data_IF_506340948135
#
_entry.id   IF_506340948135
#
_cell.length_a   1.000
_cell.length_b   1.000
_cell.length_c   1.000
_cell.angle_alpha   90.00
_cell.angle_beta   90.00
_cell.angle_gamma   90.00
#
_symmetry.space_group_name_H-M   'P 1'
#
loop_
_entity.id
_entity.type
_entity.pdbx_description
1 polymer ?
#
# COMPACT_ATOMS: atom_id res chain seq x y z
N UNK A 1 32.24 -46.00 14.44
CA UNK A 1 32.42 -45.90 13.29
C UNK A 1 33.43 -47.25 13.19
N UNK A 2 33.35 -48.08 11.80
CA UNK A 2 33.79 -47.46 10.94
C UNK A 2 32.90 -47.08 9.62
N UNK A 3 33.15 -46.11 8.46
CA UNK A 3 34.07 -45.34 7.27
C UNK A 3 33.40 -46.39 5.94
N UNK A 4 33.60 -45.83 5.23
CA UNK A 4 33.38 -45.74 3.67
C UNK A 4 32.37 -46.66 3.06
N UNK A 5 31.29 -46.01 2.20
CA UNK A 5 30.56 -46.28 0.81
C UNK A 5 30.36 -44.97 0.53
N UNK A 6 31.45 -44.92 -1.14
CA UNK A 6 31.84 -43.95 -1.84
C UNK A 6 31.20 -44.77 -3.41
N UNK A 7 29.79 -43.86 -3.66
CA UNK A 7 29.76 -43.96 -5.15
C UNK A 7 28.27 -43.21 -5.51
N UNK A 8 28.22 -42.81 -6.20
CA UNK A 8 28.32 -42.39 -7.61
C UNK A 8 27.69 -41.13 -8.53
N UNK A 9 28.25 -40.11 -8.64
CA UNK A 9 27.81 -38.94 -9.41
C UNK A 9 28.44 -38.81 -10.60
N UNK A 10 27.51 -39.08 -12.16
CA UNK A 10 28.07 -39.20 -13.28
C UNK A 10 28.62 -37.28 -13.40
N UNK A 11 29.63 -36.70 -13.80
CA UNK A 11 29.86 -35.60 -14.20
C UNK A 11 29.26 -35.19 -15.97
N UNK A 12 28.71 -34.67 -15.98
CA UNK A 12 27.66 -33.84 -17.38
C UNK A 12 28.74 -32.89 -17.44
N UNK A 13 29.58 -32.81 -17.98
CA UNK A 13 30.27 -32.07 -18.66
C UNK A 13 29.40 -31.14 -19.02
N UNK A 14 28.64 -29.94 -19.18
CA UNK A 14 27.82 -29.36 -19.74
C UNK A 14 28.87 -28.16 -20.86
N UNK A 15 28.90 -28.55 -22.28
CA UNK A 15 29.46 -28.00 -23.25
C UNK A 15 29.53 -26.05 -23.43
N UNK A 16 30.65 -25.44 -23.72
CA UNK A 16 30.19 -23.78 -23.12
C UNK A 16 29.47 -23.72 -24.36
N UNK A 17 28.32 -22.62 -24.25
CA UNK A 17 28.12 -21.93 -25.19
C UNK A 17 29.26 -20.92 -26.69
N UNK A 18 28.92 -21.05 -27.80
CA UNK A 18 29.59 -20.57 -28.73
C UNK A 18 30.05 -19.06 -28.20
N UNK A 19 30.63 -18.35 -28.24
CA UNK A 19 30.66 -17.02 -28.38
C UNK A 19 30.07 -15.51 -29.22
N UNK A 20 29.10 -14.97 -28.92
CA UNK A 20 28.41 -13.91 -29.20
C UNK A 20 28.91 -13.95 -30.53
N UNK A 21 28.40 -13.59 -31.39
CA UNK A 21 28.83 -13.21 -33.28
C UNK A 21 28.28 -11.62 -32.78
N UNK A 22 29.79 -10.98 -33.56
CA UNK A 22 29.67 -9.56 -33.34
C UNK A 22 28.43 -9.02 -34.02
N UNK A 23 27.35 -8.26 -33.77
CA UNK A 23 26.40 -7.41 -34.14
C UNK A 23 27.16 -6.40 -34.56
N UNK A 24 27.18 -5.85 -35.95
CA UNK A 24 27.56 -4.79 -36.82
C UNK A 24 26.42 -3.86 -37.01
N UNK A 25 26.72 -2.93 -35.15
CA UNK A 25 25.66 -1.49 -35.65
C UNK A 25 25.66 -0.50 -36.79
N UNK A 26 25.03 0.06 -37.42
CA UNK A 26 24.50 0.77 -38.53
C UNK A 26 25.77 2.38 -38.02
N UNK A 27 26.08 2.94 -38.66
CA UNK A 27 26.73 3.67 -38.39
C UNK A 27 25.82 4.98 -38.23
N UNK A 28 26.03 6.49 -37.20
CA UNK A 28 25.24 7.04 -36.73
C UNK A 28 24.78 8.25 -37.95
N UNK A 29 23.85 8.25 -38.34
CA UNK A 29 22.84 9.67 -38.92
C UNK A 29 23.22 10.82 -38.86
N UNK A 30 24.18 11.78 -38.69
CA UNK A 30 24.12 12.82 -38.41
C UNK A 30 23.08 13.37 -39.09
N UNK A 31 21.90 14.12 -38.03
CA UNK A 31 20.71 15.37 -38.62
C UNK A 31 21.21 16.85 -37.85
N UNK A 32 21.84 17.79 -38.74
CA UNK A 32 22.31 19.06 -38.37
C UNK A 32 21.00 19.45 -37.93
N UNK A 33 21.33 20.36 -36.70
CA UNK A 33 19.65 21.34 -36.46
C UNK A 33 19.97 22.33 -37.09
N UNK A 34 18.84 22.67 -37.58
CA UNK A 34 18.89 24.15 -38.46
C UNK A 34 17.55 24.60 -37.29
N UNK A 35 18.83 26.22 -36.99
CA UNK A 35 18.75 26.95 -35.92
C UNK A 35 16.95 27.80 -35.89
N UNK A 36 15.74 27.79 -35.18
CA UNK A 36 14.74 28.31 -34.89
C UNK A 36 15.08 30.25 -34.99
N UNK A 37 14.70 30.60 -35.51
CA UNK A 37 14.83 31.95 -34.58
C UNK A 37 14.31 32.69 -33.87
N UNK A 38 15.23 33.25 -32.71
CA UNK A 38 15.02 33.58 -31.63
C UNK A 38 14.16 34.79 -31.58
N UNK A 39 12.44 34.20 -30.91
CA UNK A 39 11.83 35.28 -30.67
C UNK A 39 12.21 36.49 -29.20
N UNK A 40 11.90 37.54 -29.45
CA UNK A 40 11.65 38.50 -28.46
C UNK A 40 10.70 38.07 -26.88
N UNK A 41 10.92 37.96 -26.27
CA UNK A 41 10.38 37.79 -24.98
C UNK A 41 9.16 38.71 -25.01
N UNK A 42 8.20 39.12 -24.61
CA UNK A 42 7.14 39.96 -24.71
C UNK A 42 6.85 40.36 -23.37
N UNK A 43 6.40 41.07 -22.57
CA UNK A 43 6.00 41.87 -21.49
C UNK A 43 5.55 40.93 -20.68
N UNK A 44 5.56 40.28 -19.16
CA UNK A 44 5.45 39.46 -18.03
C UNK A 44 4.13 39.93 -17.81
N UNK A 45 3.09 39.75 -18.10
CA UNK A 45 1.88 40.23 -17.58
C UNK A 45 1.36 39.31 -15.95
N UNK A 46 0.85 40.72 -14.89
CA UNK A 46 0.93 40.29 -13.75
C UNK A 46 0.60 38.88 -13.20
N UNK A 47 0.50 38.08 -11.96
CA UNK A 47 0.08 36.81 -11.54
C UNK A 47 -1.48 37.13 -11.45
N UNK A 48 -2.12 36.18 -11.97
CA UNK A 48 -3.29 36.07 -11.92
C UNK A 48 -4.09 35.98 -10.24
N UNK A 49 -4.73 36.68 -9.74
CA UNK A 49 -5.61 36.26 -8.35
C UNK A 49 -5.48 34.91 -7.99
N UNK A 50 -5.34 34.25 -7.09
CA UNK A 50 -5.37 33.03 -6.60
C UNK A 50 -6.81 32.51 -6.51
N UNK A 51 -7.17 31.42 -7.33
CA UNK A 51 -8.56 30.92 -7.47
C UNK A 51 -9.29 30.73 -6.08
N UNK A 52 -10.90 30.61 -6.40
CA UNK A 52 -11.73 30.45 -4.82
C UNK A 52 -11.32 29.03 -4.85
N UNK A 53 -11.72 28.85 -3.44
CA UNK A 53 -11.62 27.61 -2.78
C UNK A 53 -12.99 26.72 -3.51
N UNK A 54 -13.03 25.82 -4.24
CA UNK A 54 -14.00 25.29 -5.04
C UNK A 54 -15.09 24.56 -3.64
N UNK A 55 -16.26 25.01 -3.66
CA UNK A 55 -16.73 23.97 -2.26
C UNK A 55 -17.34 22.65 -3.23
N UNK A 56 -16.45 21.98 -3.05
CA UNK A 56 -17.38 20.48 -3.71
C UNK A 56 -18.45 20.22 -2.74
N UNK A 57 -19.38 21.06 -3.69
CA UNK A 57 -20.97 19.97 -2.55
C UNK A 57 -21.01 18.58 -3.05
N UNK A 58 -20.51 17.86 -2.46
CA UNK A 58 -21.01 16.40 -2.94
C UNK A 58 -22.22 16.43 -2.57
N UNK A 59 -23.12 15.07 -4.01
CA UNK A 59 -24.70 14.83 -4.17
C UNK A 59 -25.04 14.18 -3.07
N UNK A 60 -24.43 13.99 -1.88
CA UNK A 60 -24.26 13.13 -0.98
C UNK A 60 -25.65 13.21 -0.57
N UNK A 61 -27.15 13.15 0.02
CA UNK A 61 -27.52 13.36 0.92
C UNK A 61 -27.36 13.09 2.50
N UNK A 62 -27.18 14.47 3.05
CA UNK A 62 -26.73 14.36 4.65
C UNK A 62 -27.91 12.96 5.32
N UNK A 63 -27.47 11.96 6.09
CA UNK A 63 -27.87 11.03 6.77
C UNK A 63 -27.52 11.35 8.02
N UNK A 64 -28.72 11.26 9.38
CA UNK A 64 -28.26 11.18 10.15
C UNK A 64 -27.13 10.19 11.10
N UNK A 65 -26.13 10.54 11.61
CA UNK A 65 -24.97 10.24 12.46
C UNK A 65 -25.35 8.87 12.52
N UNK A 66 -24.66 8.05 12.22
CA UNK A 66 -25.05 6.38 12.62
C UNK A 66 -24.87 6.29 13.88
N UNK A 67 -25.88 5.43 14.01
CA UNK A 67 -25.70 5.03 15.91
C UNK A 67 -25.07 4.05 16.36
N UNK A 68 -23.85 3.64 15.45
CA UNK A 68 -23.03 2.77 15.78
C UNK A 68 -21.68 3.45 15.59
N UNK A 69 -21.11 4.11 15.46
CA UNK A 69 -19.91 4.80 15.48
C UNK A 69 -19.21 5.82 16.36
N UNK A 70 -18.11 5.27 17.15
CA UNK A 70 -17.52 5.48 18.40
C UNK A 70 -16.05 6.38 17.19
N UNK A 71 -16.19 7.41 18.56
CA UNK A 71 -14.61 8.00 17.87
C UNK A 71 -14.04 8.60 19.19
N UNK A 72 -12.40 7.61 19.14
CA UNK A 72 -11.87 8.13 20.04
C UNK A 72 -10.79 8.84 19.45
N UNK A 73 -11.12 10.78 20.45
CA UNK A 73 -10.07 11.27 20.23
C UNK A 73 -8.65 10.99 20.58
N UNK A 74 -7.55 10.95 19.90
CA UNK A 74 -6.26 10.64 19.92
C UNK A 74 -5.29 11.16 19.00
N UNK A 75 -3.97 11.66 19.55
CA UNK A 75 -2.82 12.00 18.56
C UNK A 75 -2.33 10.71 17.29
N UNK A 76 -2.07 10.80 16.27
CA UNK A 76 -1.43 10.31 15.49
C UNK A 76 -0.20 9.72 16.14
N UNK A 77 0.23 8.21 15.79
CA UNK A 77 1.41 7.90 16.70
C UNK A 77 2.44 8.73 15.96
N UNK A 78 3.63 8.87 16.78
CA UNK A 78 5.14 9.66 16.93
C UNK A 78 5.35 8.03 15.67
N UNK A 79 5.87 8.57 15.03
CA UNK A 79 6.82 7.97 13.73
C UNK A 79 8.30 8.30 13.61
N UNK A 80 8.85 6.85 13.98
CA UNK A 80 10.25 6.04 14.07
C UNK A 80 10.57 5.64 12.99
N UNK A 81 11.36 5.67 11.75
CA UNK A 81 11.65 4.86 10.84
C UNK A 81 12.83 4.18 11.04
N UNK A 82 12.76 2.53 11.71
CA UNK A 82 14.11 1.96 11.38
C UNK A 82 14.94 2.28 10.43
N UNK A 83 16.19 2.44 10.84
CA UNK A 83 17.49 2.39 9.16
C UNK A 83 17.13 1.02 8.97
N UNK A 84 17.25 1.07 7.70
CA UNK A 84 17.11 -0.10 6.62
C UNK A 84 15.76 -1.14 5.68
N UNK A 85 15.01 -0.08 6.23
CA UNK A 85 13.43 -0.52 5.62
C UNK A 85 13.32 0.06 4.44
N UNK A 86 13.24 -1.44 3.66
CA UNK A 86 13.49 -1.31 2.25
C UNK A 86 14.24 -1.27 1.22
N UNK A 87 15.77 -1.72 2.27
CA UNK A 87 16.96 -1.15 1.52
C UNK A 87 17.37 -2.78 0.98
N UNK A 88 17.54 -2.56 -0.26
CA UNK A 88 17.72 -3.92 -1.16
C UNK A 88 19.03 -4.23 -0.50
N UNK A 89 19.12 -5.84 -0.66
CA UNK A 89 20.69 -6.56 -0.73
C UNK A 89 21.44 -5.79 -1.64
N UNK A 90 22.68 -6.01 -1.41
CA UNK A 90 23.85 -5.47 -2.29
C UNK A 90 23.43 -5.88 -3.89
N UNK A 91 23.57 -7.21 -4.02
CA UNK A 91 23.50 -7.56 -5.14
C UNK A 91 22.62 -7.45 -6.37
N UNK A 92 21.02 -7.09 -5.26
CA UNK A 92 19.97 -6.64 -5.97
C UNK A 92 20.23 -5.21 -6.41
N UNK A 93 20.74 -4.48 -5.23
CA UNK A 93 20.44 -3.15 -5.61
C UNK A 93 21.47 -2.58 -6.64
N UNK A 94 22.42 -3.17 -7.27
CA UNK A 94 23.49 -3.06 -8.77
C UNK A 94 22.25 -3.32 -9.91
N UNK A 95 21.46 -4.48 -9.83
CA UNK A 95 20.81 -4.18 -10.32
C UNK A 95 19.46 -3.48 -10.81
N UNK A 96 18.88 -2.96 -9.81
CA UNK A 96 17.93 -1.75 -9.78
C UNK A 96 18.53 -0.51 -10.01
N UNK A 97 18.06 0.25 -10.95
CA UNK A 97 17.81 1.47 -11.31
C UNK A 97 17.70 2.56 -10.10
N UNK A 98 18.30 3.44 -10.07
CA UNK A 98 18.12 4.39 -8.75
C UNK A 98 16.78 4.95 -8.20
N UNK A 99 15.48 5.20 -9.68
CA UNK A 99 14.19 5.36 -9.29
C UNK A 99 13.56 4.16 -8.75
N UNK A 100 14.13 2.86 -9.03
CA UNK A 100 13.29 1.64 -8.73
C UNK A 100 13.63 1.25 -7.16
N UNK A 101 15.16 1.64 -6.99
CA UNK A 101 15.38 1.32 -5.54
C UNK A 101 14.67 2.18 -4.46
N UNK A 102 14.46 3.63 -4.85
CA UNK A 102 13.74 4.77 -4.56
C UNK A 102 12.53 4.71 -4.12
N UNK A 103 11.58 3.63 -5.01
CA UNK A 103 10.24 3.18 -5.15
C UNK A 103 10.21 1.98 -4.19
N UNK A 104 10.97 0.98 -4.47
CA UNK A 104 10.81 -0.04 -3.26
C UNK A 104 11.16 0.45 -1.87
N UNK A 105 12.18 0.64 -1.92
CA UNK A 105 12.09 2.03 -0.43
C UNK A 105 10.76 2.15 0.21
N UNK A 106 10.66 3.32 -0.64
CA UNK A 106 8.94 4.60 -0.51
C UNK A 106 7.81 3.10 -0.08
N UNK A 107 8.07 1.65 -1.14
CA UNK A 107 6.88 1.10 -0.68
C UNK A 107 6.86 0.28 0.63
N UNK A 108 8.36 -0.09 1.07
CA UNK A 108 8.27 -1.02 2.39
C UNK A 108 7.87 0.14 3.42
N UNK A 109 8.59 1.31 3.36
CA UNK A 109 8.20 2.26 4.67
C UNK A 109 6.68 2.93 4.30
N UNK A 110 5.95 2.95 3.28
CA UNK A 110 4.41 2.54 3.81
C UNK A 110 3.85 1.71 3.97
N UNK A 111 4.53 0.61 3.94
CA UNK A 111 3.96 -0.71 4.50
C UNK A 111 4.28 -0.80 6.03
N UNK A 112 4.89 -0.08 6.10
CA UNK A 112 5.21 -0.04 7.81
C UNK A 112 5.08 1.24 8.92
N UNK A 113 4.62 2.31 7.99
CA UNK A 113 3.67 3.29 8.31
C UNK A 113 2.44 2.66 8.86
N UNK A 114 1.99 2.08 7.75
CA UNK A 114 0.51 1.42 7.86
C UNK A 114 0.32 0.50 9.46
N UNK A 115 1.18 -0.51 9.11
CA UNK A 115 1.24 -1.83 10.52
C UNK A 115 1.48 -0.93 11.46
N UNK A 116 2.55 0.63 11.82
CA UNK A 116 2.31 1.34 12.64
C UNK A 116 1.12 1.92 13.47
N UNK A 117 0.72 2.33 12.11
CA UNK A 117 -1.09 2.97 11.93
C UNK A 117 -2.33 2.33 12.61
N UNK A 118 -1.82 0.95 12.07
CA UNK A 118 -3.09 0.22 12.62
C UNK A 118 -2.86 -0.65 14.45
N UNK A 119 -1.89 0.25 14.88
CA UNK A 119 -1.47 -0.12 16.24
C UNK A 119 -0.35 -1.63 15.84
N UNK A 120 -0.03 -2.03 15.45
CA UNK A 120 0.87 -3.18 15.31
C UNK A 120 2.84 -2.65 15.76
N UNK A 121 3.25 -3.22 16.79
CA UNK A 121 4.09 -3.06 17.50
C UNK A 121 5.65 -3.30 16.71
N UNK A 122 5.60 -3.29 15.67
CA UNK A 122 6.99 -3.26 14.89
C UNK A 122 8.36 -2.97 15.86
N UNK A 123 9.01 -3.42 15.67
CA UNK A 123 10.55 -3.12 16.42
C UNK A 123 12.08 -2.45 15.30
N UNK A 124 11.63 -2.90 13.70
CA UNK A 124 12.29 -2.52 13.01
C UNK A 124 12.65 -3.98 12.31
N UNK A 125 14.27 -3.90 11.43
CA UNK A 125 14.27 -5.15 10.73
C UNK A 125 14.69 -5.75 11.40
N UNK A 126 14.48 -7.58 11.17
CA UNK A 126 14.50 -8.80 12.08
C UNK A 126 16.35 -8.56 11.18
N UNK A 127 16.96 -8.89 12.19
CA UNK A 127 18.21 -9.84 12.41
C UNK A 127 19.03 -8.85 11.52
N UNK A 128 18.83 -7.53 11.15
CA UNK A 128 19.75 -6.45 10.20
C UNK A 128 19.38 -6.91 8.52
N UNK A 129 18.13 -7.74 8.66
CA UNK A 129 17.75 -8.35 6.85
C UNK A 129 17.57 -7.12 5.67
N UNK A 130 18.16 -7.23 4.79
CA UNK A 130 17.56 -6.51 3.58
C UNK A 130 16.55 -7.07 2.52
N UNK A 131 15.95 -6.05 1.88
CA UNK A 131 14.69 -6.17 0.72
C UNK A 131 15.52 -7.49 -0.21
N UNK A 132 15.01 -8.62 -0.36
CA UNK A 132 15.28 -9.20 -1.37
C UNK A 132 14.63 -9.71 -2.10
N UNK A 133 15.12 -10.73 -3.50
CA UNK A 133 14.03 -11.07 -4.34
C UNK A 133 13.51 -12.66 -3.75
N UNK A 134 12.59 -12.87 -3.74
CA UNK A 134 12.18 -14.26 -3.61
C UNK A 134 11.20 -14.25 -4.64
N UNK A 135 11.70 -15.88 -5.30
CA UNK A 135 11.20 -16.31 -6.58
C UNK A 135 11.23 -17.77 -6.69
N UNK A 136 9.97 -18.27 -7.13
CA UNK A 136 9.75 -19.61 -7.02
C UNK A 136 8.84 -19.66 -8.66
N UNK A 137 9.37 -20.12 -9.72
CA UNK A 137 8.44 -20.77 -10.71
C UNK A 137 8.74 -18.98 -11.60
N UNK A 138 7.59 -18.78 -11.60
CA UNK A 138 7.35 -17.63 -12.36
C UNK A 138 6.61 -16.35 -11.44
N UNK A 139 6.00 -16.56 -10.02
CA UNK A 139 6.27 -16.04 -8.92
C UNK A 139 7.63 -15.34 -8.62
N UNK A 140 7.49 -14.10 -8.53
CA UNK A 140 8.88 -13.09 -8.38
C UNK A 140 8.03 -11.85 -6.62
N UNK A 141 8.94 -12.26 -5.84
CA UNK A 141 8.59 -10.78 -5.26
C UNK A 141 9.36 -10.10 -4.64
N UNK A 142 9.28 -8.87 -3.80
CA UNK A 142 10.46 -8.48 -2.85
C UNK A 142 9.82 -9.16 -1.32
N UNK A 143 11.25 -9.36 -0.21
CA UNK A 143 10.83 -9.49 0.89
C UNK A 143 11.79 -9.16 1.79
N UNK A 144 11.29 -8.86 2.91
CA UNK A 144 12.24 -7.83 4.18
C UNK A 144 11.24 -8.87 5.31
N UNK A 145 12.43 -9.68 6.08
CA UNK A 145 11.72 -10.07 7.68
C UNK A 145 11.77 -9.02 8.28
N UNK A 146 10.45 -8.07 8.88
CA UNK A 146 10.80 -7.65 10.40
C UNK A 146 10.37 -8.18 11.80
N UNK A 147 10.82 -7.56 12.98
CA UNK A 147 10.67 -8.07 14.23
C UNK A 147 9.28 -7.36 14.72
N UNK A 148 8.14 -8.16 14.82
CA UNK A 148 7.12 -7.39 15.67
C UNK A 148 7.38 -8.07 17.30
N UNK A 149 7.01 -7.43 17.98
CA UNK A 149 6.87 -7.28 19.64
C UNK A 149 6.38 -8.94 20.29
N UNK A 150 5.97 -9.39 19.66
CA UNK A 150 4.90 -10.86 19.76
C UNK A 150 6.72 -11.60 20.09
N UNK A 151 6.26 -12.50 20.74
CA UNK A 151 7.75 -13.36 21.04
C UNK A 151 7.32 -14.58 20.19
N UNK A 152 6.31 -14.89 20.03
CA UNK A 152 5.51 -16.40 19.22
C UNK A 152 6.36 -16.38 18.31
N UNK A 153 6.32 -18.06 17.98
CA UNK A 153 6.92 -18.81 16.92
C UNK A 153 5.84 -19.17 15.65
N UNK A 154 6.16 -18.40 14.76
CA UNK A 154 5.36 -18.80 13.61
C UNK A 154 5.57 -20.48 12.98
N UNK A 155 4.84 -20.81 11.73
CA UNK A 155 5.25 -22.11 11.47
C UNK A 155 6.96 -22.86 11.00
N UNK A 156 7.61 -21.58 10.76
CA UNK A 156 9.11 -21.91 10.52
C UNK A 156 10.18 -21.92 11.39
N UNK A 157 9.03 -21.02 13.15
CA UNK A 157 9.96 -21.70 14.03
C UNK A 157 10.53 -19.93 14.51
N UNK A 158 10.37 -19.04 13.75
CA UNK A 158 10.92 -17.85 14.05
C UNK A 158 9.82 -16.51 14.81
N UNK A 159 10.75 -16.39 16.05
CA UNK A 159 10.02 -15.72 16.86
C UNK A 159 9.16 -14.31 16.47
N UNK A 160 8.36 -14.26 16.56
CA UNK A 160 7.85 -12.67 16.35
C UNK A 160 8.62 -11.87 15.35
N UNK A 161 8.44 -13.01 13.74
CA UNK A 161 8.28 -12.13 12.12
C UNK A 161 7.38 -11.54 12.47
N UNK A 162 7.51 -10.56 11.69
CA UNK A 162 6.83 -9.89 11.04
C UNK A 162 7.32 -9.76 9.22
N UNK A 163 6.44 -10.34 8.05
CA UNK A 163 6.99 -9.91 6.78
C UNK A 163 6.40 -9.30 6.28
N UNK A 164 7.12 -8.29 5.45
CA UNK A 164 6.74 -7.13 4.25
C UNK A 164 6.87 -7.99 3.14
N UNK A 165 6.19 -7.80 2.16
CA UNK A 165 5.97 -8.39 0.74
C UNK A 165 5.49 -7.70 -0.11
N UNK A 166 6.48 -7.43 -0.92
CA UNK A 166 5.92 -6.62 -2.49
C UNK A 166 5.99 -7.60 -3.96
N UNK A 167 4.68 -7.88 -4.51
CA UNK A 167 4.72 -8.51 -5.46
C UNK A 167 5.23 -7.77 -6.85
N UNK A 168 6.29 -8.72 -7.06
CA UNK A 168 6.96 -7.74 -8.35
C UNK A 168 5.73 -7.27 -9.58
N UNK A 169 6.47 -5.99 -10.06
CA UNK A 169 5.66 -5.07 -10.62
C UNK A 169 4.59 -4.21 -10.21
N UNK A 170 4.08 -4.46 -8.69
CA UNK A 170 2.93 -4.08 -8.20
C UNK A 170 3.11 -3.25 -6.82
N UNK A 171 2.89 -1.82 -6.93
CA UNK A 171 3.06 -0.91 -6.44
C UNK A 171 3.36 -1.28 -4.60
N UNK A 172 2.23 -2.20 -4.21
CA UNK A 172 1.95 -1.97 -2.73
C UNK A 172 3.41 -3.45 -2.21
N UNK A 173 3.38 -2.18 -0.61
CA UNK A 173 4.20 -3.87 0.14
C UNK A 173 2.82 -4.04 0.90
N UNK A 174 2.77 -5.32 1.79
CA UNK A 174 2.15 -5.79 2.22
C UNK A 174 2.53 -6.48 3.65
N UNK A 175 2.04 -6.28 5.02
CA UNK A 175 2.88 -6.67 6.06
C UNK A 175 1.81 -8.17 6.29
N UNK A 176 2.63 -9.23 6.46
CA UNK A 176 1.95 -10.71 7.08
C UNK A 176 2.73 -10.73 8.41
N UNK A 177 1.67 -10.35 9.48
CA UNK A 177 2.08 -11.00 10.88
C UNK A 177 0.98 -12.17 11.75
N UNK A 178 1.67 -12.11 12.95
CA UNK A 178 0.42 -13.02 13.99
C UNK A 178 0.22 -14.53 13.09
N UNK A 179 -1.03 -14.58 13.17
CA UNK A 179 -1.92 -15.85 12.78
C UNK A 179 -2.13 -15.95 11.50
N UNK A 180 -1.95 -14.52 10.78
CA UNK A 180 -1.51 -14.40 8.65
C UNK A 180 -0.34 -14.88 8.53
N UNK A 181 0.29 -14.82 8.89
CA UNK A 181 1.77 -14.79 8.74
C UNK A 181 2.05 -16.27 8.93
N UNK A 182 1.95 -17.39 10.27
CA UNK A 182 1.77 -18.74 10.88
C UNK A 182 0.70 -19.54 9.42
N UNK A 183 0.02 -18.67 8.92
CA UNK A 183 -0.93 -19.59 7.97
C UNK A 183 -0.74 -19.63 7.03
N UNK A 184 0.05 -18.15 6.57
CA UNK A 184 1.01 -18.35 5.35
C UNK A 184 2.26 -19.02 5.28
N UNK A 185 2.71 -19.78 6.13
CA UNK A 185 4.39 -20.49 6.36
C UNK A 185 3.50 -21.71 6.43
N UNK A 186 1.95 -22.43 6.54
CA UNK A 186 1.38 -23.73 6.26
C UNK A 186 1.35 -24.00 4.73
N UNK A 187 1.29 -24.91 4.49
CA UNK A 187 1.46 -25.84 3.55
C UNK A 187 -0.02 -25.96 3.13
N UNK A 188 -0.90 -25.31 2.94
CA UNK A 188 -2.27 -25.22 2.67
C UNK A 188 -2.50 -24.53 1.32
N UNK A 189 -1.40 -23.55 0.46
CA UNK A 189 -1.72 -23.12 -0.37
C UNK A 189 -1.44 -24.35 -1.85
N UNK A 190 -1.55 -23.86 -3.04
CA UNK A 190 -1.48 -24.67 -4.17
C UNK A 190 -0.96 -25.58 -3.90
N UNK A 191 -0.99 -26.65 -4.19
CA UNK A 191 -0.42 -27.97 -4.57
C UNK A 191 -0.08 -28.37 -3.02
N UNK A 192 -0.84 -27.37 -2.00
CA UNK A 192 -0.05 -27.88 -0.51
C UNK A 192 1.53 -27.21 -0.39
N UNK A 193 1.90 -26.44 -1.38
CA UNK A 193 2.81 -25.45 -1.02
C UNK A 193 2.41 -24.14 0.60
N UNK A 194 3.73 -23.72 0.86
CA UNK A 194 4.12 -22.80 1.53
C UNK A 194 4.54 -21.64 0.85
N UNK A 195 4.10 -20.22 1.99
CA UNK A 195 4.55 -18.83 1.11
C UNK A 195 4.23 -18.44 -0.06
N UNK A 196 4.76 -17.63 -0.53
CA UNK A 196 4.86 -17.21 -2.18
C UNK A 196 4.86 -18.86 -2.98
N UNK A 197 5.12 -19.83 -2.22
CA UNK A 197 4.78 -21.13 -3.94
C UNK A 197 3.70 -21.32 -3.87
N UNK A 198 2.98 -21.25 -2.27
CA UNK A 198 1.35 -22.05 -2.19
C UNK A 198 0.39 -20.68 -2.38
N UNK A 199 0.85 -19.48 -2.18
CA UNK A 199 -0.64 -18.39 -1.95
C UNK A 199 0.13 -17.72 -3.20
N UNK A 200 1.04 -17.36 -3.51
CA UNK A 200 1.44 -16.60 -4.10
C UNK A 200 1.92 -15.28 -3.58
N UNK A 201 2.45 -13.45 -4.11
CA UNK A 201 2.33 -12.80 -2.88
C UNK A 201 1.07 -12.38 -2.53
N UNK A 202 1.13 -11.32 -1.23
CA UNK A 202 -0.62 -10.62 -1.36
C UNK A 202 -0.43 -9.38 -1.96
N UNK A 203 -1.68 -9.25 -2.24
CA UNK A 203 -2.21 -8.48 -3.37
C UNK A 203 -3.22 -6.75 -2.73
N UNK A 204 -3.62 -7.34 -1.23
CA UNK A 204 -4.38 -6.37 -0.83
C UNK A 204 -4.06 -6.49 0.86
N UNK A 205 -3.92 -5.37 1.85
CA UNK A 205 -3.57 -5.43 3.15
C UNK A 205 -4.57 -6.14 3.54
N UNK A 206 -4.55 -6.59 5.02
CA UNK A 206 -5.24 -7.03 5.65
C UNK A 206 -6.55 -6.20 6.20
N UNK A 207 -7.89 -7.16 5.74
CA UNK A 207 -9.44 -6.38 5.93
C UNK A 207 -10.17 -6.97 6.51
N UNK A 208 -11.25 -6.55 7.05
CA UNK A 208 -12.25 -7.26 8.03
C UNK A 208 -13.12 -7.83 6.77
N UNK A 209 -13.48 -9.30 6.89
CA UNK A 209 -14.32 -10.52 6.15
C UNK A 209 -15.08 -10.82 7.48
N UNK A 210 -16.34 -10.66 7.35
CA UNK A 210 -17.46 -11.25 8.27
C UNK A 210 -16.87 -11.10 9.65
N UNK A 211 -16.71 -12.19 10.59
CA UNK A 211 -16.18 -11.54 12.03
C UNK A 211 -14.75 -12.24 11.99
N UNK A 212 -13.89 -12.28 11.22
CA UNK A 212 -12.80 -12.39 10.79
C UNK A 212 -12.19 -11.49 10.12
N UNK A 213 -10.76 -11.57 9.34
CA UNK A 213 -10.09 -11.13 8.26
C UNK A 213 -9.73 -11.83 7.29
N UNK A 214 -9.43 -10.94 6.35
CA UNK A 214 -8.88 -11.35 4.75
C UNK A 214 -7.62 -11.25 4.50
N UNK A 215 -6.88 -11.38 3.67
CA UNK A 215 -6.51 -10.92 2.61
C UNK A 215 -6.34 -11.85 1.03
N UNK A 216 -6.31 -11.01 0.27
CA UNK A 216 -5.62 -11.54 -1.23
C UNK A 216 -4.70 -11.69 -1.42
N UNK A 217 -4.11 -12.83 -1.75
CA UNK A 217 -2.81 -13.13 -2.73
C UNK A 217 -3.54 -13.55 -4.14
N UNK A 218 -2.24 -13.55 -4.82
CA UNK A 218 -2.54 -14.13 -6.46
C UNK A 218 -2.67 -15.32 -6.72
N UNK A 219 -3.59 -16.20 -5.72
CA UNK A 219 -3.73 -17.55 -6.05
C UNK A 219 -4.83 -18.04 -5.60
N UNK A 220 -5.14 -16.92 -4.49
CA UNK A 220 -6.81 -17.58 -3.54
C UNK A 220 -6.89 -16.20 -2.31
N UNK A 221 -7.94 -16.12 -1.75
CA UNK A 221 -8.62 -15.57 -0.41
C UNK A 221 -7.91 -16.55 0.65
N UNK A 222 -7.03 -15.87 1.46
CA UNK A 222 -6.97 -16.32 2.85
C UNK A 222 -8.00 -15.47 4.09
N UNK A 223 -8.49 -16.15 4.67
CA UNK A 223 -9.54 -15.75 5.41
C UNK A 223 -9.00 -16.50 7.07
N UNK A 224 -9.06 -15.61 8.10
CA UNK A 224 -8.85 -16.18 9.12
C UNK A 224 -10.17 -15.61 9.89
N UNK A 225 -11.22 -16.34 10.86
CA UNK A 225 -11.79 -16.38 11.03
C UNK A 225 -11.83 -15.68 12.75
N UNK A 226 -13.04 -15.47 13.90
CA UNK A 226 -12.55 -14.72 14.79
C UNK A 226 -12.06 -15.63 15.97
N UNK A 227 -12.65 -17.25 15.56
CA UNK A 227 -12.21 -18.29 16.20
C UNK A 227 -10.82 -19.07 15.92
N UNK A 228 -9.93 -18.27 15.29
CA UNK A 228 -8.93 -18.61 14.86
C UNK A 228 -8.79 -19.74 13.47
N UNK A 229 -9.62 -19.75 13.26
CA UNK A 229 -10.42 -20.95 12.00
C UNK A 229 -9.79 -20.58 10.94
N UNK A 230 -9.17 -21.10 9.68
CA UNK A 230 -8.25 -20.41 8.84
C UNK A 230 -8.99 -21.33 7.40
N UNK A 231 -8.68 -20.27 6.44
CA UNK A 231 -9.67 -20.93 5.13
C UNK A 231 -8.81 -20.15 3.78
N UNK A 232 -8.14 -21.42 3.28
CA UNK A 232 -7.67 -20.27 1.70
C UNK A 232 -8.52 -21.06 0.54
N UNK A 233 -9.15 -20.44 0.46
CA UNK A 233 -10.15 -20.54 -1.52
C UNK A 233 -9.22 -20.10 -2.49
N UNK A 234 -8.93 -20.80 -3.65
CA UNK A 234 -7.89 -20.68 -4.52
C UNK A 234 -9.37 -20.00 -5.27
N UNK A 235 -8.80 -18.89 -5.85
CA UNK A 235 -9.53 -18.38 -6.89
C UNK A 235 -8.91 -17.04 -7.13
N UNK A 236 -8.70 -16.98 -8.80
CA UNK A 236 -8.16 -15.52 -9.40
C UNK A 236 -8.25 -14.21 -8.99
N UNK A 237 -7.93 -13.22 -8.14
CA UNK A 237 -7.83 -12.03 -7.83
C UNK A 237 -8.84 -11.48 -9.04
N UNK A 238 -10.36 -10.51 -8.33
CA UNK A 238 -10.91 -9.95 -9.20
C UNK A 238 -9.94 -8.64 -10.37
N UNK A 239 -9.06 -8.22 -9.89
CA UNK A 239 -8.12 -7.27 -10.26
C UNK A 239 -7.69 -7.76 -12.10
N UNK A 240 -7.39 -8.97 -11.92
CA UNK A 240 -6.29 -9.47 -13.09
C UNK A 240 -7.23 -9.70 -14.40
N UNK A 241 -8.82 -9.76 -14.26
CA UNK A 241 -9.74 -9.28 -15.50
C UNK A 241 -9.95 -8.16 -15.84
N UNK A 242 -9.25 -6.88 -14.96
CA UNK A 242 -9.53 -5.60 -15.24
C UNK A 242 -9.08 -4.95 -15.95
N UNK A 243 -9.13 -3.98 -16.66
CA UNK A 243 -8.43 -2.52 -16.96
C UNK A 243 -8.66 -1.69 -15.83
N UNK A 244 -7.16 -0.83 -15.35
CA UNK A 244 -7.56 0.11 -14.09
C UNK A 244 -8.20 1.36 -15.18
N UNK A 245 -9.41 1.85 -15.07
CA UNK A 245 -9.96 3.24 -15.71
C UNK A 245 -9.15 4.19 -16.00
N UNK A 246 -8.83 5.04 -16.68
CA UNK A 246 -7.71 5.97 -17.19
C UNK A 246 -8.29 7.31 -16.25
N UNK A 247 -9.69 7.38 -15.53
CA UNK A 247 -10.16 8.48 -14.69
C UNK A 247 -9.90 8.35 -13.54
N UNK A 248 -9.25 6.59 -13.33
CA UNK A 248 -8.73 6.76 -11.67
C UNK A 248 -7.37 7.32 -11.44
N UNK A 249 -7.32 8.28 -10.30
CA UNK A 249 -6.77 9.10 -10.14
C UNK A 249 -6.66 10.56 -11.10
N UNK A 250 -7.28 10.33 -11.58
CA UNK A 250 -7.32 11.86 -12.81
C UNK A 250 -8.22 12.94 -11.94
N UNK A 251 -7.27 14.12 -12.29
CA UNK A 251 -7.56 15.49 -12.00
C UNK A 251 -6.42 16.84 -12.02
N UNK A 252 -6.79 17.78 -12.20
CA UNK A 252 -5.42 18.56 -12.53
C UNK A 252 -4.43 19.07 -11.53
N UNK A 253 -4.52 18.68 -10.39
CA UNK A 253 -3.20 18.53 -9.43
C UNK A 253 -2.52 17.20 -9.68
N UNK A 254 -2.81 16.18 -10.07
CA UNK A 254 -2.40 14.67 -10.04
C UNK A 254 -1.25 14.23 -10.36
N UNK A 255 -0.14 14.16 -10.02
CA UNK A 255 1.17 13.79 -10.52
C UNK A 255 0.92 11.98 -10.90
N UNK A 256 1.83 11.95 -11.59
CA UNK A 256 2.30 9.93 -11.71
C UNK A 256 2.23 9.81 -10.85
N UNK A 257 2.67 9.50 -9.74
CA UNK A 257 3.00 9.40 -8.23
C UNK A 257 1.71 8.99 -7.33
N UNK A 258 0.83 10.32 -7.29
CA UNK A 258 -0.44 10.08 -7.05
C UNK A 258 -1.49 9.19 -8.11
N UNK A 259 -1.67 9.38 -9.21
CA UNK A 259 -1.93 8.46 -9.94
C UNK A 259 -1.99 7.33 -9.64
N UNK A 260 -0.67 6.55 -9.68
CA UNK A 260 -0.05 5.38 -9.57
C UNK A 260 -0.52 4.57 -8.02
N UNK A 261 -0.39 5.77 -7.10
CA UNK A 261 -1.28 5.53 -5.66
C UNK A 261 -2.47 5.49 -5.45
N UNK A 262 -3.24 5.48 -6.40
CA UNK A 262 -4.93 5.81 -6.27
C UNK A 262 -5.35 4.75 -7.80
N UNK A 263 -4.49 4.12 -8.30
CA UNK A 263 -5.01 2.79 -9.13
C UNK A 263 -4.55 1.63 -8.45
N UNK A 264 -3.47 1.92 -7.35
CA UNK A 264 -3.05 0.49 -6.79
C UNK A 264 -3.96 0.78 -5.46
N UNK A 265 -4.46 1.73 -4.79
CA UNK A 265 -5.86 2.05 -3.98
C UNK A 265 -7.07 0.79 -4.67
N UNK A 266 -7.53 1.46 -6.06
CA UNK A 266 -8.67 0.95 -6.41
C UNK A 266 -8.52 -0.37 -6.78
N UNK A 267 -7.31 -1.16 -7.28
CA UNK A 267 -6.97 -2.24 -7.55
C UNK A 267 -7.20 -3.02 -6.24
N UNK A 268 -6.73 -2.76 -5.05
CA UNK A 268 -6.58 -3.65 -3.93
C UNK A 268 -8.25 -3.22 -3.06
N UNK A 269 -8.99 -2.21 -3.66
CA UNK A 269 -10.32 -2.35 -3.17
C UNK A 269 -10.90 -3.51 -3.58
N UNK A 270 -10.91 -3.65 -5.18
CA UNK A 270 -11.62 -4.57 -5.90
C UNK A 270 -11.47 -5.89 -5.60
N UNK A 271 -10.21 -5.80 -4.97
CA UNK A 271 -9.71 -7.30 -4.46
C UNK A 271 -10.15 -7.68 -3.48
N UNK A 272 -10.47 -6.44 -2.34
CA UNK A 272 -10.79 -6.87 -1.19
C UNK A 272 -12.81 -7.28 -1.56
N UNK A 273 -13.17 -7.36 -2.76
CA UNK A 273 -14.79 -6.93 -3.16
C UNK A 273 -15.15 -5.77 -3.10
N UNK A 274 -14.51 -4.84 -3.10
CA UNK A 274 -15.32 -3.53 -3.72
C UNK A 274 -16.13 -3.69 -5.21
N UNK A 275 -17.16 -3.21 -5.67
CA UNK A 275 -17.30 -3.22 -7.20
C UNK A 275 -16.48 -2.15 -8.07
N UNK A 276 -15.68 -3.21 -8.95
CA UNK A 276 -14.96 -2.32 -10.20
C UNK A 276 -15.91 -1.54 -10.97
N UNK A 277 -15.64 -0.26 -10.69
CA UNK A 277 -16.21 0.95 -11.15
C UNK A 277 -15.57 1.89 -11.59
N UNK A 278 -15.83 2.99 -12.46
CA UNK A 278 -15.41 4.34 -12.72
C UNK A 278 -15.37 5.11 -11.42
N UNK A 279 -14.66 5.92 -11.29
CA UNK A 279 -14.73 7.05 -10.22
C UNK A 279 -16.22 7.87 -10.83
N UNK A 280 -17.02 8.70 -9.68
CA UNK A 280 -18.04 9.46 -9.71
C UNK A 280 -17.11 10.81 -10.65
N UNK A 281 -16.00 11.30 -10.41
CA UNK A 281 -15.24 11.98 -10.87
C UNK A 281 -13.80 12.30 -10.79
N UNK A 282 -13.65 13.02 -11.22
CA UNK A 282 -11.85 13.50 -10.76
C UNK A 282 -11.12 13.90 -9.28
N UNK A 283 -10.36 12.96 -8.78
CA UNK A 283 -9.66 13.37 -8.03
C UNK A 283 -9.61 15.01 -7.59
N UNK A 284 -9.94 15.40 -5.99
CA UNK A 284 -10.21 16.48 -5.75
C UNK A 284 -9.47 16.52 -4.41
N UNK A 285 -8.31 17.78 -4.12
CA UNK A 285 -7.47 18.05 -2.74
C UNK A 285 -8.63 18.70 -2.52
N UNK A 286 -8.84 18.60 -0.94
CA UNK A 286 -9.01 18.96 -0.07
C UNK A 286 -7.80 19.60 1.31
N UNK A 287 -7.93 20.71 1.08
CA UNK A 287 -6.57 20.91 2.04
C UNK A 287 -7.17 21.21 3.42
N UNK A 288 -6.34 20.87 4.29
CA UNK A 288 -7.08 21.23 5.80
C UNK A 288 -6.66 22.13 6.30
N UNK A 289 -7.53 22.98 6.84
CA UNK A 289 -7.01 24.30 7.34
C UNK A 289 -5.88 24.37 8.20
N UNK A 290 -4.97 24.99 7.83
CA UNK A 290 -3.76 25.28 8.46
C UNK A 290 -3.75 25.35 9.99
N UNK A 291 -3.12 23.97 10.69
CA UNK A 291 -2.76 24.63 12.04
C UNK A 291 -2.36 25.22 12.07
N UNK A 292 -2.76 26.77 13.12
CA UNK A 292 -1.62 27.76 13.06
C UNK A 292 -0.65 27.69 13.48
N UNK A 293 0.32 28.59 12.72
CA UNK A 293 1.64 28.36 12.37
C UNK A 293 2.54 28.24 14.11
N UNK A 294 3.11 27.35 14.33
CA UNK A 294 3.15 27.00 15.55
C UNK A 294 4.95 27.22 15.29
N UNK A 295 5.17 28.21 16.34
CA UNK A 295 6.40 28.79 16.41
C UNK A 295 7.48 28.06 16.24
N UNK A 296 7.20 26.26 16.71
CA UNK A 296 8.45 25.73 16.72
C UNK A 296 8.54 24.92 15.46
N UNK A 297 9.76 24.72 14.64
CA UNK A 297 9.73 23.18 13.76
C UNK A 297 9.41 22.31 14.48
N UNK A 298 8.68 21.40 13.56
CA UNK A 298 7.80 20.44 13.87
C UNK A 298 8.73 19.35 14.00
N UNK A 299 8.39 18.74 15.58
CA UNK A 299 9.10 17.21 15.93
C UNK A 299 8.99 16.77 14.40
N UNK A 300 10.24 15.71 13.70
CA UNK A 300 10.61 15.07 12.68
C UNK A 300 10.19 13.82 12.79
N UNK A 301 9.39 13.07 13.79
CA UNK A 301 8.57 12.15 14.26
C UNK A 301 7.24 12.11 13.83
N UNK A 302 6.42 13.84 14.30
CA UNK A 302 4.90 14.25 13.72
C UNK A 302 4.60 13.56 12.48
N UNK A 303 3.23 13.44 12.47
CA UNK A 303 2.60 13.27 11.59
C UNK A 303 1.81 14.57 10.75
N UNK A 304 2.10 14.78 10.06
CA UNK A 304 1.68 16.23 9.71
C UNK A 304 0.87 16.19 7.81
N UNK A 305 -0.29 16.54 8.17
CA UNK A 305 -1.47 16.25 6.85
C UNK A 305 -1.14 17.58 6.52
N UNK A 306 -1.02 18.01 4.86
CA UNK A 306 -1.16 19.54 4.72
C UNK A 306 -2.69 19.16 3.24
N UNK A 307 -3.09 18.22 3.44
CA UNK A 307 -4.52 18.21 2.56
C UNK A 307 -4.47 16.66 2.22
N UNK A 308 -5.45 16.21 1.61
CA UNK A 308 -6.40 15.00 0.96
C UNK A 308 -6.68 14.94 -0.57
N UNK A 309 -6.23 13.92 -1.35
CA UNK A 309 -6.96 13.77 -2.44
C UNK A 309 -7.97 12.63 -1.93
N UNK A 310 -9.22 13.44 -2.52
CA UNK A 310 -10.09 12.17 -2.60
C UNK A 310 -10.92 12.26 -4.24
N UNK A 311 -11.61 11.12 -4.31
CA UNK A 311 -12.06 10.13 -5.19
C UNK A 311 -13.54 9.42 -4.84
N UNK A 312 -14.75 9.36 -5.57
CA UNK A 312 -15.42 8.50 -5.08
C UNK A 312 -16.40 7.67 -6.18
N UNK A 313 -16.43 6.89 -5.85
CA UNK A 313 -17.25 5.47 -6.85
C UNK A 313 -18.67 4.81 -6.15
N UNK A 314 -18.71 4.66 -7.23
CA UNK A 314 -20.29 3.98 -7.32
C UNK A 314 -21.34 4.57 -6.59
N UNK A 315 -21.37 6.39 -6.81
CA UNK A 315 -22.14 6.52 -6.35
C UNK A 315 -21.88 7.49 -4.97
N UNK A 316 -21.12 7.65 -4.55
CA UNK A 316 -20.07 7.79 -3.17
C UNK A 316 -20.78 6.61 -2.23
N UNK A 317 -20.62 5.58 -2.63
CA UNK A 317 -20.82 4.06 -1.37
C UNK A 317 -19.30 4.13 -1.24
N UNK A 318 -18.34 3.96 -1.49
CA UNK A 318 -16.77 4.65 -1.26
C UNK A 318 -16.32 5.12 -1.68
N UNK A 319 -15.05 5.60 -1.41
CA UNK A 319 -14.22 6.46 -1.87
C UNK A 319 -12.69 5.32 -1.37
N UNK A 320 -11.42 6.50 -2.33
CA UNK A 320 -9.89 6.52 -1.99
C UNK A 320 -10.17 7.78 -1.30
N UNK A 321 -8.91 7.85 -0.33
CA UNK A 321 -8.48 9.20 -0.06
C UNK A 321 -6.76 9.27 0.27
N UNK A 322 -6.25 9.78 -0.39
CA UNK A 322 -4.40 10.06 -0.13
C UNK A 322 -4.29 11.44 0.73
N UNK A 323 -3.77 10.79 1.81
CA UNK A 323 -2.77 12.06 2.48
C UNK A 323 -1.79 12.37 1.96
N UNK A 324 -1.59 14.11 2.11
CA UNK A 324 -0.34 14.49 1.41
C UNK A 324 0.15 15.28 2.67
N UNK A 325 1.68 14.91 3.09
CA UNK A 325 2.21 15.47 4.04
C UNK A 325 3.51 15.02 4.45
N UNK A 326 4.11 15.19 5.99
CA UNK A 326 4.94 14.71 6.42
C UNK A 326 4.74 13.33 7.38
N UNK A 327 5.37 12.03 7.05
CA UNK A 327 5.18 10.62 7.81
C UNK A 327 3.55 10.14 7.47
N UNK A 328 2.89 10.85 6.48
CA UNK A 328 1.21 9.81 6.13
C UNK A 328 1.75 8.86 5.35
N UNK A 329 2.17 8.39 4.62
CA UNK A 329 2.60 7.48 3.49
C UNK A 329 2.28 8.05 2.25
N UNK A 330 2.93 7.12 1.25
CA UNK A 330 2.51 7.49 -0.47
C UNK A 330 0.78 6.68 -0.58
N UNK A 331 0.22 6.22 0.38
CA UNK A 331 -0.90 5.06 0.09
C UNK A 331 -2.04 6.03 -0.16
N UNK A 332 -3.19 5.57 -1.24
CA UNK A 332 -4.60 5.88 -1.62
C UNK A 332 -5.26 4.98 -0.39
N UNK A 333 -6.25 5.65 0.58
CA UNK A 333 -7.00 4.87 1.79
C UNK A 333 -8.46 4.33 1.22
N UNK A 334 -9.18 3.37 1.37
CA UNK A 334 -10.27 3.28 1.38
C UNK A 334 -11.12 3.57 2.81
N UNK A 335 -11.94 4.40 2.17
CA UNK A 335 -13.30 5.02 2.98
C UNK A 335 -14.18 4.29 2.69
N UNK A 336 -15.01 3.90 3.57
CA UNK A 336 -16.26 3.11 3.07
C UNK A 336 -17.57 2.50 4.01
N UNK A 337 -18.53 2.14 3.86
CA UNK A 337 -19.47 1.82 4.85
C UNK A 337 -19.58 3.22 6.09
N UNK A 338 -19.92 2.91 7.30
CA UNK A 338 -20.28 3.81 8.06
C UNK A 338 -18.78 4.80 8.42
N UNK A 339 -17.59 4.39 8.25
CA UNK A 339 -16.73 5.70 8.23
C UNK A 339 -17.34 6.51 7.23
N UNK A 340 -17.24 6.36 5.74
CA UNK A 340 -17.67 7.05 4.95
C UNK A 340 -19.02 7.80 5.19
N UNK A 341 -19.89 7.45 5.74
CA UNK A 341 -21.06 7.97 5.98
C UNK A 341 -20.90 9.26 7.23
N UNK A 342 -20.08 8.94 8.17
CA UNK A 342 -19.53 9.33 9.56
C UNK A 342 -18.77 11.07 8.77
N UNK A 343 -17.89 10.82 7.73
CA UNK A 343 -17.28 11.51 7.69
C UNK A 343 -17.79 12.59 6.53
N UNK A 344 -18.74 12.33 5.94
CA UNK A 344 -19.85 12.98 5.24
C UNK A 344 -21.00 13.27 5.92
N UNK A 345 -21.33 13.11 6.96
CA UNK A 345 -22.44 13.18 7.58
C UNK A 345 -22.90 14.69 7.19
N UNK A 346 -22.47 15.72 6.99
CA UNK A 346 -22.62 17.17 7.00
C UNK A 346 -22.77 17.56 5.44
N UNK A 347 -22.36 16.68 4.59
CA UNK A 347 -22.38 16.13 2.80
C UNK A 347 -20.96 17.19 2.53
N UNK A 348 -19.68 17.48 3.41
CA UNK A 348 -18.66 18.08 3.29
C UNK A 348 -17.36 16.84 3.56
N UNK A 349 -16.63 17.28 2.58
CA UNK A 349 -14.97 16.18 2.89
C UNK A 349 -14.35 17.57 3.69
N UNK A 350 -14.26 18.62 3.41
CA UNK A 350 -13.83 19.31 4.73
C UNK A 350 -14.42 19.59 5.99
N UNK A 351 -15.83 19.29 6.60
CA UNK A 351 -16.44 18.67 8.20
C UNK A 351 -15.82 17.67 8.16
N UNK A 352 -15.86 16.45 7.43
CA UNK A 352 -15.16 15.58 8.10
C UNK A 352 -13.31 15.83 8.28
N UNK A 353 -13.01 15.89 7.66
CA UNK A 353 -11.46 16.72 7.84
C UNK A 353 -11.41 17.22 8.68
N UNK A 354 -12.10 18.00 9.09
CA UNK A 354 -11.84 18.80 10.29
C UNK A 354 -12.35 17.77 11.86
N UNK A 355 -13.10 17.08 11.73
CA UNK A 355 -13.80 16.75 12.74
C UNK A 355 -12.94 15.28 12.89
N UNK A 356 -12.53 14.36 12.23
CA UNK A 356 -11.87 13.66 12.01
C UNK A 356 -10.17 13.11 12.31
N UNK A 357 -10.02 14.19 10.79
CA UNK A 357 -8.21 14.61 10.78
C UNK A 357 -8.54 13.60 9.05
N UNK A 358 -7.01 13.55 8.96
CA UNK A 358 -7.25 12.60 7.41
C UNK A 358 -7.46 11.15 7.67
N UNK A 359 -7.69 9.78 6.66
CA UNK A 359 -7.51 8.67 7.28
C UNK A 359 -6.03 8.17 6.91
N UNK A 360 -5.67 7.75 8.21
CA UNK A 360 -4.47 7.06 7.97
C UNK A 360 -4.08 5.43 7.53
N UNK A 361 -5.23 4.64 7.78
CA UNK A 361 -5.13 3.45 7.57
C UNK A 361 -5.98 3.17 6.45
N UNK A 362 -6.66 1.60 5.90
CA UNK A 362 -7.75 1.53 5.18
C UNK A 362 -8.62 0.43 6.82
N UNK A 363 -9.63 0.31 6.54
CA UNK A 363 -10.39 0.18 7.60
C UNK A 363 -9.52 -1.67 7.84
N UNK A 364 -9.58 -1.74 8.96
CA UNK A 364 -9.31 -2.91 9.99
C UNK A 364 -9.87 -3.61 10.98
N UNK A 365 -9.91 -4.37 11.49
CA UNK A 365 -10.49 -5.47 12.58
C UNK A 365 -9.53 -5.11 13.74
N UNK A 366 -10.13 -3.81 14.74
CA UNK A 366 -9.77 -3.75 15.70
C UNK A 366 -9.46 -4.56 17.19
N UNK A 367 -9.42 -4.55 18.40
CA UNK A 367 -9.38 -4.89 19.55
C UNK A 367 -10.98 -4.75 19.85
N UNK A 368 -11.64 -6.07 20.90
CA UNK A 368 -12.54 -6.28 20.65
C UNK A 368 -13.90 -6.07 19.84
N UNK A 369 -13.16 -6.57 18.69
CA UNK A 369 -13.71 -7.72 16.93
C UNK A 369 -14.79 -6.50 16.18
N UNK A 370 -14.55 -5.16 16.92
CA UNK A 370 -14.86 -4.08 16.40
C UNK A 370 -13.76 -3.59 15.12
N UNK A 371 -14.45 -3.46 13.51
CA UNK A 371 -14.18 -2.61 12.43
C UNK A 371 -13.36 -1.12 13.24
N UNK A 372 -12.21 -0.86 12.97
CA UNK A 372 -11.28 0.32 13.30
C UNK A 372 -11.24 0.88 12.18
N UNK A 373 -10.93 2.45 11.78
CA UNK A 373 -9.90 2.91 11.05
C UNK A 373 -9.80 4.02 12.03
N UNK A 374 -7.84 4.19 11.63
CA UNK A 374 -7.28 5.35 12.30
C UNK A 374 -7.47 6.77 11.25
N UNK A 375 -7.97 8.29 12.09
CA UNK A 375 -7.28 9.27 10.96
C UNK A 375 -6.39 10.18 12.39
N UNK A 376 -5.85 10.56 11.08
CA UNK A 376 -5.25 11.71 12.46
C UNK A 376 -5.69 12.50 13.62
N UNK A 377 -6.60 12.45 13.50
CA UNK A 377 -7.59 12.85 14.72
C UNK A 377 -7.91 11.83 15.97
N UNK A 378 -8.00 10.40 15.31
CA UNK A 378 -8.37 9.55 16.37
C UNK A 378 -8.38 8.59 15.66
N UNK A 379 -9.51 7.12 16.57
CA UNK A 379 -9.92 6.12 15.93
C UNK A 379 -11.20 5.84 15.59
N UNK A 380 -11.65 5.83 14.81
CA UNK A 380 -13.48 5.68 14.72
C UNK A 380 -13.35 3.99 14.72
N UNK A 381 -14.32 3.47 15.55
CA UNK A 381 -14.91 2.25 15.48
C UNK A 381 -16.50 2.06 15.55
N UNK A 382 -16.46 1.12 14.31
CA UNK A 382 -18.26 0.83 14.03
C UNK A 382 -18.21 -1.13 14.20
N UNK A 383 -19.41 -1.53 14.53
CA UNK A 383 -19.86 -2.34 14.69
C UNK A 383 -19.49 -3.48 13.44
N UNK A 384 -19.03 -5.16 13.66
CA UNK A 384 -19.10 -5.47 12.75
C UNK A 384 -19.93 -6.26 11.53
N UNK A 385 -21.58 -5.53 11.83
CA UNK A 385 -22.61 -6.12 11.31
C UNK A 385 -23.11 -4.86 10.45
N UNK A 386 -22.36 -3.79 10.44
CA UNK A 386 -22.96 -2.50 9.53
C UNK A 386 -22.09 -2.72 8.51
#
# INVERSE_FOLDING_TARGET
>A
MPLALLALLASCAATPPPPPVPVSLPEPVTVSPEAEPVREPGPVAAPAAAPDPVSGQTGIAAEAKPPSLDFEVAAAPAVLLPPGIGAPVVSAASRLSVGSRDALAASFRDAYLEALFRGERLLGVYGGDKAHEWKVGAVASWVQNWRGAEARENSWGLKGLALAIKADGRERTVVLSGNLLDAFGRGAGRGGANGIAGYGPPLTDVYPSGDGIAVRFEFGLMEIEADGTRRFTMADPPSVFLDVPEAVGAGPEMSAARRAAFRAGWLAAVDSGFPAGTPDGDAVLVVSPEPAAAAEPPDPSAVLVQGVFVQTYSGGSWALALPVGTNVGGRARLLSGPFLRAFLADGSWLSGLARYGAPLTDPYRGGGGRIEQRFTGGIARADSRE
#
